data_IF_334746800544
#
_entry.id   IF_334746800544
#
_cell.length_a   1.000
_cell.length_b   1.000
_cell.length_c   1.000
_cell.angle_alpha   90.00
_cell.angle_beta   90.00
_cell.angle_gamma   90.00
#
_symmetry.space_group_name_H-M   'P 1'
#
loop_
_entity.id
_entity.type
_entity.pdbx_description
1 polymer ?
#
# COMPACT_ATOMS: atom_id res chain seq x y z
N UNK A 1 8.44 8.83 18.94
CA UNK A 1 7.87 9.05 18.39
C UNK A 1 6.23 8.05 18.76
N UNK A 2 5.28 8.67 19.84
CA UNK A 2 3.83 7.87 19.93
C UNK A 2 2.85 7.61 18.19
N UNK A 3 2.88 6.52 17.63
CA UNK A 3 2.51 6.35 16.14
C UNK A 3 1.34 6.23 16.45
N UNK A 4 0.37 6.07 15.31
CA UNK A 4 -1.12 6.33 15.75
C UNK A 4 -1.63 4.96 15.13
N UNK A 5 -2.53 4.69 16.65
CA UNK A 5 -3.20 3.33 16.14
C UNK A 5 -4.39 3.40 14.74
N UNK A 6 -4.61 1.99 14.69
CA UNK A 6 -5.26 1.63 13.70
C UNK A 6 -6.08 0.09 13.65
N UNK A 7 -7.16 0.13 12.89
CA UNK A 7 -7.51 -1.30 13.27
C UNK A 7 -7.47 -2.26 11.78
N UNK A 8 -6.35 -3.18 12.68
CA UNK A 8 -5.45 -3.69 11.26
C UNK A 8 -6.64 -5.33 11.05
N UNK A 9 -7.83 -5.70 11.48
CA UNK A 9 -8.56 -6.50 11.41
C UNK A 9 -9.81 -6.73 9.86
N UNK A 10 -9.65 -5.11 9.63
CA UNK A 10 -10.48 -4.11 8.12
C UNK A 10 -9.52 -4.76 7.43
N UNK A 11 -8.41 -4.75 7.59
CA UNK A 11 -7.39 -5.02 6.61
C UNK A 11 -7.37 -6.25 5.71
N UNK A 12 -7.34 -6.69 4.81
CA UNK A 12 -7.03 -8.06 3.95
C UNK A 12 -5.87 -8.35 4.37
N UNK A 13 -5.33 -9.54 4.90
CA UNK A 13 -4.19 -9.92 5.03
C UNK A 13 -3.40 -9.65 5.95
N UNK A 14 -4.22 -8.56 6.89
CA UNK A 14 -3.53 -8.15 7.93
C UNK A 14 -3.92 -8.62 9.47
N UNK A 15 -4.37 -8.51 10.55
CA UNK A 15 -4.99 -9.36 12.12
C UNK A 15 -5.73 -9.56 11.79
N UNK A 16 -6.48 -10.67 12.10
CA UNK A 16 -7.54 -11.14 12.79
C UNK A 16 -8.60 -10.36 14.42
N UNK A 17 -9.41 -10.27 14.16
CA UNK A 17 -10.60 -9.08 15.27
C UNK A 17 -10.16 -9.45 16.65
N UNK A 18 -9.38 -10.65 17.20
CA UNK A 18 -8.88 -10.57 18.65
C UNK A 18 -7.41 -10.14 18.97
N UNK A 19 -6.78 -9.48 17.90
CA UNK A 19 -5.35 -8.73 16.88
C UNK A 19 -5.20 -7.56 16.48
N UNK A 20 -6.83 -6.33 16.78
CA UNK A 20 -7.00 -5.74 15.81
C UNK A 20 -6.13 -4.45 15.74
N UNK A 21 -5.95 -4.30 17.02
CA UNK A 21 -5.25 -2.54 17.22
C UNK A 21 -3.75 -3.31 16.44
N UNK A 22 -3.17 -1.87 15.63
CA UNK A 22 -2.19 -1.99 15.14
C UNK A 22 -1.72 -0.67 15.06
N UNK A 23 -0.38 0.02 14.86
CA UNK A 23 0.04 1.10 15.02
C UNK A 23 1.04 1.88 13.92
N UNK A 24 0.53 2.75 13.34
CA UNK A 24 1.57 3.26 12.43
C UNK A 24 2.22 4.18 12.61
N UNK A 25 3.31 4.21 12.17
CA UNK A 25 5.28 4.89 12.12
C UNK A 25 4.97 5.56 11.20
N UNK A 26 4.82 7.22 10.98
CA UNK A 26 5.51 8.06 9.77
C UNK A 26 6.61 7.86 9.99
N UNK A 27 6.98 7.61 8.40
CA UNK A 27 8.22 8.13 7.53
C UNK A 27 8.52 9.15 7.36
N UNK A 28 9.33 10.21 7.59
CA UNK A 28 9.39 11.57 7.25
C UNK A 28 10.41 11.72 5.98
N UNK A 29 10.98 10.99 5.81
CA UNK A 29 11.93 11.33 4.35
C UNK A 29 10.95 10.83 3.26
N UNK A 30 9.48 10.28 3.31
CA UNK A 30 8.75 10.17 2.44
C UNK A 30 7.73 11.42 2.26
N UNK A 31 7.54 12.47 3.18
CA UNK A 31 6.98 13.54 3.02
C UNK A 31 6.24 13.86 1.72
N UNK A 32 5.32 14.57 0.92
CA UNK A 32 5.15 15.21 -0.10
C UNK A 32 4.06 16.07 0.05
N UNK A 33 3.42 16.45 -0.41
CA UNK A 33 2.63 18.09 -0.61
C UNK A 33 1.43 16.74 -1.83
N UNK A 34 0.26 17.04 -1.14
CA UNK A 34 -0.93 16.23 -2.09
C UNK A 34 -1.19 17.18 -2.58
N UNK A 35 -0.75 16.88 -4.01
CA UNK A 35 -1.09 17.55 -5.10
C UNK A 35 -2.89 17.51 -5.68
N UNK A 36 -3.44 16.69 -5.39
CA UNK A 36 -5.22 16.15 -5.56
C UNK A 36 -5.85 17.23 -4.43
N UNK A 37 -5.18 17.24 -2.98
CA UNK A 37 -6.12 17.88 -2.19
C UNK A 37 -6.56 19.18 -2.16
N UNK A 38 -7.78 19.47 -2.24
CA UNK A 38 -7.93 21.36 -2.01
C UNK A 38 -7.27 21.90 -0.85
N UNK A 39 -7.27 21.06 0.25
CA UNK A 39 -7.21 21.85 1.38
C UNK A 39 -5.81 21.18 1.22
N UNK A 40 -4.77 22.04 1.62
CA UNK A 40 -2.99 21.79 1.70
C UNK A 40 -3.04 20.72 2.89
N UNK A 41 -2.79 19.70 2.30
CA UNK A 41 -2.51 17.85 2.63
C UNK A 41 -0.58 17.71 2.88
N UNK A 42 -0.21 17.22 4.03
CA UNK A 42 1.13 16.44 3.55
C UNK A 42 0.54 14.58 3.64
N UNK A 43 0.80 14.27 3.16
CA UNK A 43 0.54 12.91 2.58
C UNK A 43 2.75 11.94 3.34
N UNK A 44 2.49 11.35 4.27
CA UNK A 44 3.68 10.40 4.71
C UNK A 44 3.19 9.00 4.60
N UNK A 45 4.64 8.04 4.19
CA UNK A 45 4.63 6.34 4.32
C UNK A 45 4.43 6.47 5.20
N UNK A 46 4.10 5.46 5.92
CA UNK A 46 4.41 4.80 7.61
C UNK A 46 4.91 3.29 7.30
N UNK A 47 5.48 2.99 8.27
CA UNK A 47 5.17 1.35 9.25
C UNK A 47 4.41 0.92 9.64
N UNK A 48 4.43 -0.38 9.96
CA UNK A 48 3.57 -1.00 10.53
C UNK A 48 3.95 -1.20 12.06
N UNK A 49 3.84 -1.00 13.30
CA UNK A 49 4.29 -1.70 14.46
C UNK A 49 3.21 -2.87 15.52
N UNK A 50 3.52 -3.89 15.83
CA UNK A 50 2.85 -4.13 17.24
C UNK A 50 2.51 -3.21 18.25
N UNK A 51 1.06 -2.87 19.02
CA UNK A 51 1.32 -1.84 19.79
C UNK A 51 2.06 -1.96 21.08
N UNK A 52 2.09 -3.35 21.42
CA UNK A 52 2.73 -4.02 22.88
C UNK A 52 4.23 -3.92 22.82
N UNK A 53 4.51 -4.98 21.90
CA UNK A 53 6.12 -4.91 21.56
C UNK A 53 6.92 -3.87 20.89
N UNK A 54 6.26 -3.29 20.34
CA UNK A 54 6.65 -2.23 19.41
C UNK A 54 7.39 -3.07 18.06
N UNK A 55 7.30 -4.19 17.80
CA UNK A 55 8.26 -4.88 16.86
C UNK A 55 7.76 -4.59 15.70
N UNK A 56 8.28 -4.39 14.29
CA UNK A 56 7.82 -4.38 13.38
C UNK A 56 6.79 -5.42 12.89
N UNK A 57 5.75 -5.37 11.99
CA UNK A 57 4.96 -6.15 11.79
C UNK A 57 5.55 -6.94 10.73
N UNK A 58 5.62 -7.90 10.74
CA UNK A 58 6.23 -8.81 9.24
C UNK A 58 5.39 -9.30 8.00
N UNK A 59 4.06 -9.09 8.41
CA UNK A 59 3.05 -8.32 7.15
C UNK A 59 3.25 -7.37 6.51
N UNK A 60 3.27 -5.97 6.98
CA UNK A 60 4.03 -4.51 6.60
C UNK A 60 4.51 -5.08 5.04
N UNK A 61 4.14 -4.70 3.95
CA UNK A 61 4.74 -5.40 2.57
C UNK A 61 6.36 -4.27 2.26
N UNK A 62 6.08 -2.96 3.02
CA UNK A 62 7.17 -2.22 3.44
C UNK A 62 8.37 -2.91 4.45
N UNK A 63 7.81 -3.36 5.37
CA UNK A 63 8.78 -4.05 6.43
C UNK A 63 9.44 -4.90 5.18
N UNK A 64 8.57 -5.90 5.30
CA UNK A 64 9.25 -6.70 3.61
C UNK A 64 10.64 -6.26 2.99
N UNK A 65 10.03 -4.81 2.25
CA UNK A 65 11.04 -4.50 1.46
C UNK A 65 12.76 -3.93 2.12
N UNK A 66 12.15 -3.40 3.46
CA UNK A 66 13.14 -2.99 4.11
C UNK A 66 14.43 -4.01 4.62
N UNK A 67 13.60 -5.30 4.86
CA UNK A 67 14.65 -6.17 5.14
C UNK A 67 15.32 -6.71 3.82
N UNK A 68 14.87 -6.88 2.89
CA UNK A 68 15.29 -7.46 1.70
C UNK A 68 16.88 -6.15 1.56
N UNK A 69 16.28 -5.51 1.40
CA UNK A 69 17.40 -4.05 1.46
C UNK A 69 19.04 -4.31 2.26
N UNK A 70 18.47 -4.77 3.99
CA UNK A 70 19.27 -4.99 4.99
C UNK A 70 19.68 -6.42 4.06
N UNK A 71 19.55 -7.32 4.07
CA UNK A 71 19.63 -8.43 3.87
C UNK A 71 20.82 -8.65 2.26
N UNK A 72 20.80 -8.22 1.81
CA UNK A 72 21.70 -7.38 0.28
C UNK A 72 22.73 -7.25 0.73
N UNK A 73 22.78 -6.28 2.07
CA UNK A 73 24.32 -5.50 2.39
C UNK A 73 24.29 -6.21 3.11
N UNK A 74 24.02 -7.13 4.13
CA UNK A 74 24.40 -7.94 5.15
C UNK A 74 25.28 -9.29 4.21
N UNK A 75 24.89 -9.22 3.24
CA UNK A 75 25.55 -10.16 2.20
C UNK A 75 26.79 -10.07 1.64
N UNK A 76 26.76 -8.86 1.91
CA UNK A 76 28.18 -8.52 1.36
C UNK A 76 28.48 -8.41 -0.15
N UNK A 77 27.22 -8.69 -0.94
CA UNK A 77 27.16 -8.51 -2.65
C UNK A 77 27.34 -7.23 -3.00
N UNK A 78 26.40 -6.34 -2.72
CA UNK A 78 26.18 -5.18 -3.18
C UNK A 78 25.78 -4.00 -2.24
N UNK A 79 25.92 -2.91 -2.25
CA UNK A 79 24.88 -2.18 -0.61
C UNK A 79 23.86 -1.52 -1.51
N UNK A 80 23.23 -1.74 -2.70
CA UNK A 80 22.01 -0.65 -3.00
C UNK A 80 21.54 -1.76 -4.72
N UNK A 81 20.22 -2.03 -4.30
CA UNK A 81 19.68 -2.87 -5.45
C UNK A 81 18.84 -1.65 -6.01
N UNK A 82 19.21 -0.83 -7.49
CA UNK A 82 18.53 -0.21 -7.70
C UNK A 82 17.23 -1.02 -9.06
N UNK A 83 15.68 0.04 -8.87
CA UNK A 83 14.69 -1.11 -9.79
C UNK A 83 14.32 0.49 -10.50
N UNK A 84 13.83 -0.30 -11.85
CA UNK A 84 13.08 1.28 -12.81
C UNK A 84 12.17 0.23 -13.35
N UNK A 85 11.02 0.32 -12.74
CA UNK A 85 9.55 -0.35 -13.06
C UNK A 85 8.83 0.32 -14.30
N UNK A 86 8.46 -0.25 -15.29
CA UNK A 86 7.49 0.61 -16.04
C UNK A 86 5.90 -0.16 -16.01
N UNK A 87 5.63 0.95 -15.50
CA UNK A 87 3.93 0.40 -15.46
C UNK A 87 2.55 0.45 -16.16
N UNK A 88 2.37 0.18 -16.70
CA UNK A 88 1.45 0.37 -18.05
C UNK A 88 -0.08 0.79 -17.38
N UNK A 89 -1.03 1.54 -17.72
CA UNK A 89 -1.74 1.46 -17.88
C UNK A 89 -3.25 1.52 -19.12
N UNK A 90 -4.75 1.71 -18.52
CA UNK A 90 -5.43 1.96 -19.36
C UNK A 90 -6.17 3.14 -18.95
N UNK A 91 -6.39 3.85 -19.44
CA UNK A 91 -7.37 5.42 -19.00
C UNK A 91 -8.77 4.95 -20.02
N UNK A 92 -9.96 4.72 -19.52
CA UNK A 92 -11.28 4.20 -19.72
C UNK A 92 -12.55 5.82 -19.21
N UNK A 93 -13.41 5.42 -20.23
CA UNK A 93 -14.71 6.44 -20.03
C UNK A 93 -15.66 6.21 -18.86
N UNK A 94 -16.26 5.13 -19.34
CA UNK A 94 -16.56 4.23 -18.22
C UNK A 94 -16.66 2.58 -18.38
N UNK A 95 -16.89 1.79 -16.92
CA UNK A 95 -17.18 0.84 -16.55
C UNK A 95 -18.08 0.37 -15.87
N UNK A 96 -18.70 -0.82 -16.16
CA UNK A 96 -19.65 -1.32 -16.11
C UNK A 96 -19.64 -3.32 -15.76
N UNK A 97 -19.74 -3.45 -14.72
CA UNK A 97 -19.52 -4.98 -14.29
C UNK A 97 -20.65 -5.43 -13.28
N UNK A 98 -21.00 -6.78 -13.31
CA UNK A 98 -21.99 -7.51 -12.34
C UNK A 98 -21.87 -8.94 -12.68
N UNK A 99 -21.84 -9.84 -11.56
CA UNK A 99 -22.59 -10.79 -11.64
C UNK A 99 -23.16 -11.68 -10.31
N UNK A 100 -24.78 -12.00 -10.86
CA UNK A 100 -25.81 -12.65 -10.17
C UNK A 100 -25.78 -14.42 -10.26
N UNK A 101 -27.21 -14.73 -9.97
CA UNK A 101 -27.20 -15.94 -9.92
C UNK A 101 -27.88 -16.51 -11.01
N UNK A 102 -28.65 -15.44 -12.08
CA UNK A 102 -29.04 -15.78 -13.16
C UNK A 102 -28.44 -14.67 -14.51
N UNK A 103 -27.62 -13.96 -14.28
CA UNK A 103 -27.01 -12.94 -14.87
C UNK A 103 -25.47 -12.41 -14.55
N UNK A 104 -25.02 -11.84 -15.90
CA UNK A 104 -23.24 -11.81 -15.98
C UNK A 104 -23.39 -10.52 -16.36
N UNK A 105 -22.62 -9.53 -16.47
CA UNK A 105 -22.51 -8.78 -17.96
C UNK A 105 -21.11 -7.96 -17.67
N UNK A 106 -20.39 -7.42 -18.55
CA UNK A 106 -19.07 -6.00 -18.39
C UNK A 106 -19.71 -5.45 -19.77
N UNK A 107 -19.25 -3.93 -19.59
CA UNK A 107 -19.04 -3.06 -20.19
C UNK A 107 -18.07 -2.12 -20.38
N UNK A 108 -17.17 -1.79 -21.11
CA UNK A 108 -16.10 -1.26 -21.11
C UNK A 108 -16.47 -0.02 -22.15
N UNK A 109 -16.25 1.43 -21.46
CA UNK A 109 -16.13 2.10 -23.24
C UNK A 109 -14.89 3.26 -22.69
N UNK A 110 -14.30 3.62 -23.70
CA UNK A 110 -13.29 4.62 -24.01
C UNK A 110 -13.54 5.76 -25.60
N UNK A 111 -13.49 6.57 -25.13
CA UNK A 111 -13.32 7.84 -26.67
C UNK A 111 -12.40 7.45 -27.58
N UNK A 112 -11.07 6.91 -26.84
CA UNK A 112 -9.86 6.12 -27.90
C UNK A 112 -10.48 5.20 -28.25
N UNK A 113 -11.53 3.96 -27.72
CA UNK A 113 -11.63 2.76 -28.13
C UNK A 113 -12.04 2.50 -29.27
N UNK A 114 -11.51 2.12 -30.11
CA UNK A 114 -11.34 1.64 -31.42
C UNK A 114 -12.86 -0.09 -31.89
N UNK A 115 -13.29 -0.05 -30.56
CA UNK A 115 -14.17 -1.14 -30.27
C UNK A 115 -15.70 -0.75 -30.62
#
# INVERSE_FOLDING_TARGET
MEGIGFDGSSIRGFQHIHESDMLLVADPSTAIIDPACTVPTLSLVCNVLDPLSRQPYTRDPRHVAQKAERYLAESGIADISYWGPEAEFFVFSSIRFDAGAQFAYHYVDSDEGIW
#
